data_IF_997568502309
#
_entry.id   IF_997568502309
#
_cell.length_a   1.000
_cell.length_b   1.000
_cell.length_c   1.000
_cell.angle_alpha   90.00
_cell.angle_beta   90.00
_cell.angle_gamma   90.00
#
_symmetry.space_group_name_H-M   'P 1'
#
loop_
_entity.id
_entity.type
_entity.pdbx_description
1 polymer ?
#
# COMPACT_ATOMS: atom_id res chain seq x y z
N UNK A 1 10.63 -15.06 1.77
CA UNK A 1 10.11 -15.48 3.51
C UNK A 1 10.89 -14.19 4.07
N UNK A 2 12.06 -13.75 4.40
CA UNK A 2 12.49 -12.56 5.15
C UNK A 2 12.09 -11.34 5.16
N UNK A 3 12.10 -10.91 3.37
CA UNK A 3 11.49 -9.78 3.13
C UNK A 3 10.24 -9.15 3.47
N UNK A 4 9.16 -10.97 4.04
CA UNK A 4 7.95 -10.71 3.93
C UNK A 4 7.72 -10.26 5.40
N UNK A 5 8.23 -10.80 6.64
CA UNK A 5 8.76 -10.66 7.81
C UNK A 5 8.72 -9.54 8.19
N UNK A 6 10.16 -8.73 7.27
CA UNK A 6 10.19 -7.61 7.24
C UNK A 6 9.16 -6.67 6.66
N UNK A 7 8.53 -6.53 5.89
CA UNK A 7 7.44 -5.62 5.80
C UNK A 7 6.70 -5.84 6.30
N UNK A 8 6.00 -6.86 6.78
CA UNK A 8 5.10 -7.19 7.89
C UNK A 8 5.82 -6.82 9.06
N UNK A 9 6.83 -6.75 9.99
CA UNK A 9 7.35 -6.31 10.89
C UNK A 9 7.29 -4.59 10.53
N UNK A 10 7.69 -3.97 9.34
CA UNK A 10 7.38 -2.32 9.11
C UNK A 10 5.85 -2.50 9.43
N UNK A 11 5.16 -3.18 8.54
CA UNK A 11 3.86 -2.13 8.92
C UNK A 11 3.14 -2.56 10.60
N UNK A 12 3.57 -3.28 10.88
CA UNK A 12 3.50 -3.53 12.47
C UNK A 12 3.81 -2.48 13.34
N UNK A 13 5.10 -2.58 12.90
CA UNK A 13 5.53 -1.55 13.92
C UNK A 13 5.51 -0.05 13.86
N UNK A 14 4.39 0.14 12.58
CA UNK A 14 4.14 1.55 11.89
C UNK A 14 2.31 1.90 12.24
N UNK A 15 1.51 0.53 12.50
CA UNK A 15 0.53 0.78 12.96
C UNK A 15 0.37 0.98 14.67
N UNK A 16 1.40 0.11 15.48
CA UNK A 16 1.69 0.34 16.57
C UNK A 16 2.18 1.53 17.25
N UNK A 17 3.12 2.66 15.85
CA UNK A 17 3.15 3.88 16.62
C UNK A 17 2.17 4.78 16.23
N UNK A 18 1.28 4.14 15.41
CA UNK A 18 -0.13 5.23 15.09
C UNK A 18 -1.08 5.38 15.98
N UNK A 19 -1.23 3.55 16.74
CA UNK A 19 -1.78 3.78 17.65
C UNK A 19 -1.58 4.41 18.85
N UNK A 20 -0.13 4.55 18.91
CA UNK A 20 0.05 4.83 20.62
C UNK A 20 0.43 6.84 20.22
N UNK A 21 0.42 7.50 18.87
CA UNK A 21 0.12 8.72 18.35
C UNK A 21 -1.17 8.90 18.71
N UNK A 22 -2.30 8.63 18.27
CA UNK A 22 -3.63 8.81 18.58
C UNK A 22 -4.12 8.33 20.02
N UNK A 23 -3.51 7.46 20.86
CA UNK A 23 -3.71 7.63 22.76
C UNK A 23 -2.96 8.97 23.10
N UNK A 24 -2.23 9.36 22.56
CA UNK A 24 -1.29 10.58 22.85
C UNK A 24 -1.74 11.68 23.01
N UNK A 25 -1.95 12.22 21.64
CA UNK A 25 -3.07 13.34 21.09
C UNK A 25 -4.63 13.24 21.93
N UNK A 26 -5.13 12.06 22.72
CA UNK A 26 -6.54 11.95 23.16
C UNK A 26 -6.45 12.26 24.50
N UNK A 27 -4.66 12.39 25.14
CA UNK A 27 -4.39 12.79 26.58
C UNK A 27 -4.16 14.29 26.24
N UNK A 28 -3.69 14.32 25.42
CA UNK A 28 -3.08 16.21 25.36
C UNK A 28 -4.64 17.13 24.79
N UNK A 29 -5.42 16.62 24.53
CA UNK A 29 -6.68 16.97 23.78
C UNK A 29 -8.16 17.61 25.29
N UNK A 30 -7.32 17.19 26.32
CA UNK A 30 -7.79 17.36 27.70
C UNK A 30 -7.84 18.90 28.31
N UNK A 31 -6.67 19.14 27.41
CA UNK A 31 -5.57 20.62 28.39
C UNK A 31 -5.68 21.89 27.19
N UNK A 32 -6.27 21.74 26.15
CA UNK A 32 -5.88 22.68 25.11
C UNK A 32 -6.57 22.43 23.37
N UNK A 33 -8.07 23.42 23.46
CA UNK A 33 -8.28 24.51 22.45
C UNK A 33 -8.19 23.93 21.19
N UNK A 34 -9.46 23.06 20.86
CA UNK A 34 -10.26 22.34 19.57
C UNK A 34 -9.73 22.42 18.08
N UNK A 35 -9.33 23.73 17.92
CA UNK A 35 -9.33 24.46 16.17
C UNK A 35 -9.12 23.67 15.49
N UNK A 36 -7.81 23.37 15.49
CA UNK A 36 -6.87 22.85 14.48
C UNK A 36 -6.59 21.69 14.42
N UNK A 37 -7.09 20.17 15.41
CA UNK A 37 -6.44 19.03 15.40
C UNK A 37 -7.69 18.02 14.42
N UNK A 38 -8.86 18.32 14.35
CA UNK A 38 -10.03 17.66 13.08
C UNK A 38 -9.52 17.79 12.24
N UNK A 39 -8.19 18.47 11.17
CA UNK A 39 -8.09 18.08 9.89
C UNK A 39 -6.54 17.51 9.95
N UNK A 40 -5.68 17.37 11.77
CA UNK A 40 -4.72 16.37 11.61
C UNK A 40 -5.32 14.62 11.51
N UNK A 41 -6.23 14.84 12.46
CA UNK A 41 -7.09 13.85 12.60
C UNK A 41 -7.37 12.71 11.37
N UNK A 42 -8.11 13.43 10.16
CA UNK A 42 -8.45 12.94 8.85
C UNK A 42 -7.53 13.00 7.90
N UNK A 43 -5.88 13.79 7.51
CA UNK A 43 -5.30 13.28 7.21
C UNK A 43 -4.89 12.43 7.39
N UNK A 44 -4.39 11.39 9.00
CA UNK A 44 -3.71 10.68 9.09
C UNK A 44 -5.23 9.18 9.20
N UNK A 45 -6.08 9.31 9.05
CA UNK A 45 -7.01 8.61 8.57
C UNK A 45 -7.30 8.10 7.39
N UNK A 46 -6.95 9.53 6.64
CA UNK A 46 -7.36 8.80 4.98
C UNK A 46 -5.84 7.93 4.46
N UNK A 47 -4.60 8.86 5.24
CA UNK A 47 -3.32 8.34 4.93
C UNK A 47 -3.25 6.50 5.74
N UNK A 48 -3.84 6.24 6.56
CA UNK A 48 -3.85 4.96 7.48
C UNK A 48 -5.15 4.10 5.86
N UNK A 49 -6.26 4.43 5.58
CA UNK A 49 -6.83 3.58 5.23
C UNK A 49 -6.26 3.32 3.26
N UNK A 50 -5.72 4.14 3.20
CA UNK A 50 -4.68 4.38 1.63
C UNK A 50 -3.51 3.20 2.24
N UNK A 51 -3.20 2.99 3.44
CA UNK A 51 -2.08 2.13 3.40
C UNK A 51 -2.52 0.61 3.43
N UNK A 52 -3.66 0.64 4.31
CA UNK A 52 -4.22 -0.51 4.66
C UNK A 52 -5.36 -1.03 2.93
N UNK A 53 -5.28 0.00 2.20
CA UNK A 53 -5.52 -0.56 1.04
C UNK A 53 -4.98 -0.79 0.13
N UNK A 54 -3.56 -0.15 -0.06
CA UNK A 54 -1.93 -1.09 -0.44
C UNK A 54 -1.76 -2.49 -0.22
N UNK A 55 -1.99 -2.48 1.18
CA UNK A 55 -2.05 -3.95 2.00
C UNK A 55 -2.57 -5.21 1.68
N UNK A 56 -4.17 -4.80 1.66
CA UNK A 56 -5.44 -5.80 0.97
C UNK A 56 -4.95 -6.10 -1.00
N UNK A 57 -4.96 -5.26 -1.72
CA UNK A 57 -4.45 -5.37 -2.68
C UNK A 57 -3.07 -5.80 -2.81
N UNK A 58 -2.10 -5.75 -2.34
CA UNK A 58 -0.96 -6.78 -2.24
C UNK A 58 -0.98 -8.36 -1.95
N UNK A 59 -1.60 -8.42 -0.92
CA UNK A 59 -1.97 -9.77 -0.14
C UNK A 59 -3.15 -10.54 -1.21
N UNK A 60 -3.92 -9.53 -1.83
CA UNK A 60 -4.46 -10.34 -2.60
C UNK A 60 -3.90 -10.56 -3.99
N UNK A 61 -3.19 -9.99 -4.40
CA UNK A 61 -2.23 -10.38 -5.90
C UNK A 61 -1.49 -11.39 -5.66
N UNK A 62 -0.52 -10.97 -4.32
CA UNK A 62 0.68 -11.96 -4.64
C UNK A 62 0.07 -13.43 -3.28
N UNK A 63 -0.68 -13.49 -2.58
CA UNK A 63 -1.31 -14.50 -1.92
C UNK A 63 -1.23 -15.88 -2.57
N UNK A 64 -2.26 -15.94 -3.77
CA UNK A 64 -2.44 -17.04 -4.68
C UNK A 64 -1.24 -17.59 -5.19
N UNK A 65 0.03 -16.71 -5.47
CA UNK A 65 1.05 -16.92 -6.11
C UNK A 65 2.09 -17.74 -5.18
N UNK A 66 2.25 -17.09 -4.34
CA UNK A 66 3.02 -17.57 -2.48
C UNK A 66 1.93 -19.14 -2.40
N UNK A 67 1.09 -19.19 -2.52
CA UNK A 67 0.16 -20.42 -2.13
C UNK A 67 0.71 -21.69 -3.25
N UNK A 68 0.71 -21.35 -4.19
CA UNK A 68 1.34 -22.17 -5.13
C UNK A 68 2.67 -22.75 -5.09
N UNK A 69 3.73 -21.79 -4.46
CA UNK A 69 4.93 -21.59 -4.52
C UNK A 69 5.45 -23.03 -3.11
N UNK A 70 4.49 -23.10 -2.56
CA UNK A 70 4.73 -23.46 -0.96
C UNK A 70 4.31 -25.16 -1.51
N UNK A 71 2.94 -25.05 -2.11
CA UNK A 71 2.74 -26.53 -2.50
C UNK A 71 3.34 -27.43 -3.12
N UNK A 72 3.41 -28.94 -2.97
CA UNK A 72 4.35 -29.80 -3.40
C UNK A 72 4.13 -30.09 -4.74
N UNK A 73 5.02 -30.48 -5.26
CA UNK A 73 5.17 -30.58 -6.66
C UNK A 73 4.14 -32.03 -7.18
N UNK A 74 3.75 -32.59 -6.22
CA UNK A 74 2.84 -34.01 -6.57
C UNK A 74 1.18 -33.27 -6.44
N UNK A 75 1.15 -32.58 -5.99
CA UNK A 75 -0.56 -31.23 -5.43
C UNK A 75 -0.19 -30.38 -7.11
N UNK A 76 0.66 -29.98 -7.09
CA UNK A 76 0.43 -28.92 -8.67
C UNK A 76 0.33 -30.00 -9.62
N UNK A 77 0.77 -30.91 -10.12
CA UNK A 77 0.82 -32.25 -10.91
C UNK A 77 -0.64 -32.65 -11.16
N UNK A 78 -1.40 -32.47 -9.61
CA UNK A 78 -2.69 -32.68 -9.93
C UNK A 78 -3.98 -31.16 -10.66
N UNK A 79 -3.43 -30.30 -10.39
CA UNK A 79 -4.04 -29.41 -10.58
C UNK A 79 -4.39 -29.37 -11.85
N UNK A 80 -5.68 -28.54 -12.71
CA UNK A 80 -5.60 -28.63 -14.22
C UNK A 80 -4.67 -27.70 -14.90
N UNK A 81 -4.01 -27.88 -15.91
CA UNK A 81 -3.19 -27.19 -16.86
C UNK A 81 -3.49 -25.66 -17.08
N UNK A 82 -4.58 -25.66 -16.94
CA UNK A 82 -5.01 -23.74 -17.35
C UNK A 82 -5.43 -23.02 -16.07
N UNK A 83 -5.02 -24.28 -14.86
CA UNK A 83 -5.02 -23.10 -13.27
C UNK A 83 -3.84 -22.47 -13.22
N UNK A 84 -2.59 -22.54 -13.48
CA UNK A 84 -1.66 -21.75 -13.03
C UNK A 84 -1.65 -20.30 -13.68
N UNK A 85 -2.32 -20.52 -14.97
CA UNK A 85 -1.76 -19.17 -15.99
C UNK A 85 -2.82 -18.22 -15.33
N UNK A 86 -4.18 -18.27 -14.77
CA UNK A 86 -4.74 -17.17 -14.46
C UNK A 86 -4.28 -16.78 -12.61
N UNK A 87 -3.73 -17.62 -12.26
CA UNK A 87 -2.51 -17.23 -10.86
C UNK A 87 -1.77 -16.50 -10.90
N UNK A 88 -1.14 -16.34 -12.23
CA UNK A 88 -0.02 -15.40 -12.58
C UNK A 88 -0.48 -13.69 -13.09
N UNK A 89 -1.54 -13.51 -13.37
CA UNK A 89 -2.04 -12.39 -13.77
C UNK A 89 -2.15 -11.39 -12.25
N UNK A 90 -2.84 -12.13 -11.20
CA UNK A 90 -2.93 -10.91 -10.10
C UNK A 90 -1.46 -10.53 -9.61
N UNK A 91 -0.58 -11.49 -9.32
CA UNK A 91 0.62 -10.36 -8.91
C UNK A 91 0.79 -9.03 -9.66
N UNK A 92 0.87 -9.09 -11.09
CA UNK A 92 1.08 -8.53 -12.03
C UNK A 92 0.21 -6.95 -12.23
N UNK A 93 -0.92 -7.01 -11.97
CA UNK A 93 -2.07 -6.51 -11.68
C UNK A 93 -2.00 -5.49 -10.66
N UNK A 94 -1.88 -6.47 -9.31
CA UNK A 94 -1.65 -6.05 -8.26
C UNK A 94 0.37 -4.69 -8.10
N UNK A 95 0.81 -5.36 -8.95
CA UNK A 95 1.75 -4.05 -8.89
C UNK A 95 1.62 -3.09 -10.14
N UNK A 96 0.68 -2.69 -11.08
CA UNK A 96 0.39 -1.40 -11.64
C UNK A 96 0.04 -0.89 -10.95
N UNK A 97 -1.45 -1.67 -10.41
CA UNK A 97 -1.85 -0.39 -8.85
C UNK A 97 -1.18 0.34 -8.22
N UNK A 98 -0.49 -0.62 -7.73
CA UNK A 98 0.55 0.19 -6.85
C UNK A 98 1.76 0.94 -6.95
N UNK A 99 2.03 1.00 -8.06
CA UNK A 99 2.45 2.27 -8.85
C UNK A 99 1.53 3.18 -9.35
N UNK A 100 0.58 2.70 -9.79
CA UNK A 100 -0.48 4.02 -10.58
C UNK A 100 -0.96 4.64 -9.39
N UNK A 101 -0.96 4.30 -7.76
CA UNK A 101 -1.48 4.23 -6.51
C UNK A 101 -0.03 5.49 -6.01
N UNK A 102 1.22 5.22 -5.93
CA UNK A 102 2.00 5.44 -6.06
C UNK A 102 2.48 7.21 -6.46
N UNK A 103 1.90 6.77 -8.19
CA UNK A 103 2.29 7.51 -8.78
C UNK A 103 1.12 9.10 -8.71
N UNK A 104 -0.10 8.55 -8.59
CA UNK A 104 -1.48 9.54 -7.93
C UNK A 104 -1.04 10.16 -6.45
N UNK A 105 -0.60 9.36 -5.57
CA UNK A 105 -0.93 9.96 -4.47
C UNK A 105 1.04 10.77 -4.23
N UNK A 106 2.20 10.23 -4.61
CA UNK A 106 3.28 11.27 -4.34
C UNK A 106 3.19 12.36 -5.46
N UNK A 107 2.68 13.66 -4.59
CA UNK A 107 2.38 14.76 -4.71
C UNK A 107 3.47 15.86 -5.56
N UNK A 108 4.64 15.40 -5.36
CA UNK A 108 6.21 15.90 -5.82
C UNK A 108 6.35 15.13 -7.01
N UNK A 109 5.89 14.24 -7.54
CA UNK A 109 6.41 13.23 -9.02
C UNK A 109 5.50 13.83 -9.68
N UNK A 110 3.99 14.60 -9.28
CA UNK A 110 2.92 14.77 -9.64
C UNK A 110 3.06 16.64 -10.35
N UNK A 111 3.74 17.01 -9.43
CA UNK A 111 4.70 18.23 -9.68
C UNK A 111 5.63 18.62 -10.73
N UNK A 112 6.36 17.67 -10.79
CA UNK A 112 7.56 17.26 -11.58
C UNK A 112 7.40 16.65 -13.00
N UNK A 113 6.47 15.88 -12.85
CA UNK A 113 5.63 15.61 -14.18
C UNK A 113 5.10 16.34 -15.24
N UNK A 114 4.25 17.28 -14.20
CA UNK A 114 3.70 18.38 -14.69
C UNK A 114 4.68 19.75 -15.02
N UNK A 115 5.45 19.66 -14.70
CA UNK A 115 6.74 20.88 -15.16
C UNK A 115 7.45 20.37 -16.29
N UNK A 116 8.08 19.01 -16.38
CA UNK A 116 8.38 18.61 -17.76
C UNK A 116 7.31 18.69 -19.27
N UNK A 117 6.25 18.42 -18.79
CA UNK A 117 4.93 18.47 -20.06
C UNK A 117 5.17 19.90 -19.99
N UNK A 118 4.99 20.77 -19.04
CA UNK A 118 4.82 22.18 -19.40
C UNK A 118 6.35 22.73 -19.93
N UNK A 119 7.52 22.65 -19.86
CA UNK A 119 8.47 22.39 -20.35
C UNK A 119 8.60 22.01 -21.53
N UNK A 120 8.07 20.68 -22.12
CA UNK A 120 7.79 20.46 -23.63
C UNK A 120 6.87 21.05 -24.60
N UNK A 121 6.00 21.39 -23.57
CA UNK A 121 4.96 22.15 -24.26
C UNK A 121 4.74 24.02 -25.01
N UNK A 122 6.17 24.59 -23.99
CA UNK A 122 6.63 25.91 -24.33
C UNK A 122 7.47 25.40 -25.39
N UNK A 123 8.46 24.58 -25.32
CA UNK A 123 9.50 24.46 -26.45
C UNK A 123 9.01 23.45 -27.87
N UNK A 124 7.84 23.40 -27.83
CA UNK A 124 7.16 22.91 -29.00
C UNK A 124 6.40 23.83 -30.39
#
# INVERSE_FOLDING_TARGET
MVFILIFNSIIFVFVRSSTRRIRQAKIATTISGSATLSQQHTRDMHLLKHILFLFVVFILGWGPLYIILILPDYILAALPSWLPLPLQVPPAISCMVQIVDLFIYNREIRQYLKQQIYRCLHLA
#
